data_IF_715060323628
#
_entry.id   IF_715060323628
#
_cell.length_a   1.000
_cell.length_b   1.000
_cell.length_c   1.000
_cell.angle_alpha   90.00
_cell.angle_beta   90.00
_cell.angle_gamma   90.00
#
_symmetry.space_group_name_H-M   'P 1'
#
loop_
_entity.id
_entity.type
_entity.pdbx_description
1 polymer ?
#
# COMPACT_ATOMS: atom_id res chain seq x y z
N UNK A 1 21.39 -5.27 63.07
CA UNK A 1 20.42 -6.40 62.61
C UNK A 1 19.57 -5.49 61.82
N UNK A 2 19.01 -4.44 62.25
CA UNK A 2 17.59 -4.04 61.19
C UNK A 2 17.59 -3.42 60.16
N UNK A 3 19.37 -2.59 59.59
CA UNK A 3 19.53 -1.89 58.75
C UNK A 3 20.01 -3.00 58.21
N UNK A 4 20.47 -3.92 58.16
CA UNK A 4 20.99 -4.69 57.27
C UNK A 4 19.71 -5.85 56.35
N UNK A 5 18.99 -6.14 57.22
CA UNK A 5 17.87 -6.91 56.64
C UNK A 5 16.90 -6.26 55.99
N UNK A 6 16.80 -4.48 55.93
CA UNK A 6 16.05 -3.83 55.12
C UNK A 6 16.63 -3.38 53.92
N UNK A 7 17.77 -3.27 53.94
CA UNK A 7 18.73 -3.58 52.43
C UNK A 7 18.49 -4.76 51.58
N UNK A 8 18.46 -5.80 52.41
CA UNK A 8 18.40 -7.08 51.58
C UNK A 8 16.70 -6.97 50.94
N UNK A 9 15.99 -6.46 52.04
CA UNK A 9 14.37 -7.03 51.44
C UNK A 9 14.73 -5.66 50.28
N UNK A 10 15.07 -4.53 50.15
CA UNK A 10 14.72 -3.07 49.70
C UNK A 10 15.56 -3.88 47.94
N UNK A 11 16.71 -4.88 48.23
CA UNK A 11 17.41 -4.77 47.00
C UNK A 11 16.46 -6.27 46.30
N UNK A 12 15.97 -7.03 46.95
CA UNK A 12 14.66 -7.93 46.75
C UNK A 12 13.72 -7.64 45.75
N UNK A 13 13.24 -6.37 46.76
CA UNK A 13 12.19 -5.98 45.46
C UNK A 13 12.38 -5.07 44.43
N UNK A 14 13.70 -4.75 44.29
CA UNK A 14 13.98 -3.86 43.24
C UNK A 14 14.34 -4.80 42.15
N UNK A 15 14.61 -6.29 42.66
CA UNK A 15 14.65 -7.28 41.74
C UNK A 15 13.44 -7.83 41.32
N UNK A 16 12.69 -8.08 42.26
CA UNK A 16 11.30 -8.16 41.85
C UNK A 16 10.63 -7.86 41.19
N UNK A 17 10.81 -5.75 41.10
CA UNK A 17 10.50 -4.83 40.28
C UNK A 17 11.19 -4.54 38.76
N UNK A 18 12.24 -5.25 38.67
CA UNK A 18 13.20 -5.46 37.79
C UNK A 18 12.56 -6.43 36.53
N UNK A 19 11.79 -7.31 37.26
CA UNK A 19 11.07 -8.72 36.06
C UNK A 19 9.40 -8.02 36.19
N UNK A 20 9.33 -7.24 36.23
CA UNK A 20 8.02 -6.40 35.50
C UNK A 20 8.65 -5.84 34.67
N UNK A 21 9.18 -6.53 34.07
CA UNK A 21 9.67 -5.70 32.44
C UNK A 21 8.64 -5.87 31.12
N UNK A 22 8.10 -5.26 30.43
CA UNK A 22 7.97 -5.06 29.69
C UNK A 22 7.36 -6.20 28.94
N UNK A 23 6.20 -7.06 29.10
CA UNK A 23 5.63 -7.72 27.69
C UNK A 23 5.72 -6.86 26.45
N UNK A 24 6.58 -6.84 25.72
CA UNK A 24 6.58 -6.07 24.47
C UNK A 24 5.37 -6.66 23.67
N UNK A 25 4.27 -5.73 23.51
CA UNK A 25 3.06 -6.01 22.85
C UNK A 25 3.94 -6.78 21.51
N UNK A 26 3.28 -8.15 21.31
CA UNK A 26 3.75 -8.96 20.03
C UNK A 26 2.62 -8.12 19.04
N UNK A 27 3.60 -8.54 17.80
CA UNK A 27 3.23 -8.04 16.76
C UNK A 27 2.06 -9.05 15.93
N UNK A 28 0.56 -8.57 16.20
CA UNK A 28 -0.28 -9.48 15.76
C UNK A 28 -0.38 -9.70 14.12
N UNK A 29 -0.35 -10.65 13.44
CA UNK A 29 -0.71 -10.76 11.98
C UNK A 29 -2.45 -11.84 11.95
N UNK A 30 -2.48 -11.60 10.96
CA UNK A 30 -3.45 -12.35 10.90
C UNK A 30 -3.22 -13.01 9.43
N UNK A 31 -2.97 -14.23 8.83
CA UNK A 31 -2.43 -14.76 8.06
C UNK A 31 -3.96 -15.62 7.14
N UNK A 32 -4.65 -15.21 5.89
CA UNK A 32 -5.83 -15.84 4.97
C UNK A 32 -5.27 -16.44 3.99
N UNK A 33 -5.81 -17.69 4.02
CA UNK A 33 -5.32 -18.68 3.34
C UNK A 33 -6.70 -18.37 3.03
N UNK A 34 -6.68 -17.71 1.28
CA UNK A 34 -7.82 -17.90 0.03
C UNK A 34 -8.60 -18.94 0.03
N UNK A 35 -9.89 -18.73 -0.71
CA UNK A 35 -10.96 -19.56 -0.67
C UNK A 35 -10.87 -20.62 0.76
N UNK A 36 -11.28 -21.79 0.02
CA UNK A 36 -11.90 -22.82 1.27
C UNK A 36 -13.33 -23.41 1.42
N UNK A 37 -13.23 -25.10 1.66
CA UNK A 37 -14.78 -25.40 1.71
C UNK A 37 -15.12 -25.27 0.54
N UNK A 38 -16.26 -25.22 0.41
CA UNK A 38 -17.24 -25.09 -1.13
C UNK A 38 -16.09 -24.12 -2.36
N UNK A 39 -15.89 -23.33 -1.52
CA UNK A 39 -14.96 -22.32 -2.72
C UNK A 39 -13.58 -22.99 -2.38
N UNK A 40 -13.40 -23.42 -4.34
CA UNK A 40 -12.49 -24.18 -4.40
C UNK A 40 -11.17 -23.45 -5.27
N UNK A 41 -11.40 -22.14 -4.92
CA UNK A 41 -11.07 -20.53 -6.45
C UNK A 41 -10.23 -21.38 -7.26
N UNK A 42 -9.26 -20.82 -7.89
CA UNK A 42 -9.01 -21.73 -9.20
C UNK A 42 -8.45 -23.04 -9.27
N UNK A 43 -8.96 -23.58 -10.38
CA UNK A 43 -8.64 -25.24 -10.04
C UNK A 43 -8.01 -25.60 -11.77
N UNK A 44 -7.46 -26.69 -12.23
CA UNK A 44 -6.89 -27.26 -13.21
C UNK A 44 -6.39 -28.52 -13.29
N UNK A 45 -6.97 -29.35 -14.12
CA UNK A 45 -6.52 -30.98 -13.94
C UNK A 45 -5.00 -30.79 -15.28
N UNK A 46 -4.18 -31.51 -14.46
CA UNK A 46 -2.98 -31.73 -15.11
C UNK A 46 -2.82 -33.60 -15.66
N UNK A 47 -2.03 -33.98 -16.35
CA UNK A 47 -1.98 -35.54 -16.63
C UNK A 47 -1.49 -36.24 -15.67
N UNK A 48 -0.17 -35.24 -15.38
CA UNK A 48 0.82 -35.88 -14.36
C UNK A 48 0.51 -35.70 -12.67
N UNK A 49 0.28 -34.27 -12.90
CA UNK A 49 0.09 -33.93 -11.18
C UNK A 49 -1.90 -34.36 -10.69
N UNK A 50 -2.32 -34.43 -11.70
CA UNK A 50 -4.01 -34.80 -11.60
C UNK A 50 -4.50 -33.14 -11.33
N UNK A 51 -5.84 -33.08 -10.08
CA UNK A 51 -6.31 -32.39 -9.85
C UNK A 51 -5.72 -31.33 -8.66
N UNK A 52 -4.95 -29.82 -9.43
CA UNK A 52 -4.89 -29.41 -8.51
C UNK A 52 -6.27 -27.72 -8.39
N UNK A 53 -6.10 -27.13 -6.48
CA UNK A 53 -7.13 -26.30 -6.35
C UNK A 53 -6.53 -25.58 -5.74
N UNK A 54 -6.89 -24.14 -5.72
CA UNK A 54 -6.35 -22.62 -5.55
C UNK A 54 -6.26 -22.88 -3.62
N UNK A 55 -7.55 -23.71 -3.02
CA UNK A 55 -8.01 -23.47 -1.89
C UNK A 55 -6.81 -24.33 -0.97
N UNK A 56 -6.32 -25.35 -1.62
CA UNK A 56 -5.12 -26.52 -1.00
C UNK A 56 -3.94 -26.01 -1.12
N UNK A 57 -3.33 -24.98 -2.09
CA UNK A 57 -2.43 -24.85 -2.31
C UNK A 57 -2.11 -22.91 -1.13
N UNK A 58 -3.07 -22.62 -1.29
CA UNK A 58 -3.03 -21.44 -0.36
C UNK A 58 -2.96 -21.62 1.06
N UNK A 59 -3.91 -22.91 1.82
CA UNK A 59 -3.73 -23.34 3.56
C UNK A 59 -2.18 -23.91 3.35
N UNK A 60 -1.75 -24.75 2.55
CA UNK A 60 -0.71 -25.40 2.52
C UNK A 60 0.73 -23.75 2.60
N UNK A 61 0.91 -22.94 2.23
CA UNK A 61 1.35 -22.37 2.02
C UNK A 61 1.47 -21.32 3.09
N UNK A 62 -0.13 -20.58 3.81
CA UNK A 62 -0.23 -20.22 4.47
C UNK A 62 0.24 -20.26 6.40
N UNK A 63 -0.13 -22.20 5.74
CA UNK A 63 0.49 -22.79 7.49
C UNK A 63 1.64 -22.62 7.04
N UNK A 64 2.69 -23.09 6.55
CA UNK A 64 3.96 -22.82 6.80
C UNK A 64 4.34 -21.51 6.89
N UNK A 65 4.29 -20.60 6.51
CA UNK A 65 4.36 -18.92 7.09
C UNK A 65 4.14 -18.95 8.29
N UNK A 66 3.26 -19.52 8.97
CA UNK A 66 2.75 -19.47 9.88
C UNK A 66 3.35 -20.20 11.37
N UNK A 67 3.65 -21.02 10.32
CA UNK A 67 4.64 -22.35 11.74
C UNK A 67 5.89 -21.28 12.08
N UNK A 68 6.18 -20.51 10.76
CA UNK A 68 7.56 -20.03 10.54
C UNK A 68 7.57 -18.58 11.74
N UNK A 69 6.74 -17.67 11.48
CA UNK A 69 6.21 -16.97 12.89
C UNK A 69 6.09 -17.40 13.90
N UNK A 70 5.09 -18.92 14.18
CA UNK A 70 5.07 -18.91 15.32
C UNK A 70 6.59 -19.43 16.43
N UNK A 71 7.63 -19.82 15.31
CA UNK A 71 9.08 -19.74 16.13
C UNK A 71 9.09 -18.94 17.08
N UNK A 72 8.92 -17.39 16.20
CA UNK A 72 9.55 -15.99 16.87
C UNK A 72 8.50 -15.72 17.47
N UNK A 73 9.28 -14.90 18.99
CA UNK A 73 8.54 -14.83 19.94
C UNK A 73 8.03 -13.44 19.80
N UNK A 74 8.18 -12.52 18.75
CA UNK A 74 7.94 -11.15 18.43
C UNK A 74 6.25 -11.13 18.01
N UNK A 75 5.72 -12.19 17.41
CA UNK A 75 4.65 -12.46 16.75
C UNK A 75 3.52 -13.28 17.47
N UNK A 76 2.26 -12.59 17.31
CA UNK A 76 1.12 -13.45 17.11
C UNK A 76 0.42 -13.72 16.11
N UNK A 77 0.30 -15.34 15.40
CA UNK A 77 -0.24 -15.37 14.79
C UNK A 77 -1.57 -15.77 14.82
N UNK A 78 -2.87 -15.14 14.07
CA UNK A 78 -3.82 -15.57 13.99
C UNK A 78 -3.98 -16.23 12.49
N UNK A 79 -5.22 -16.88 12.18
CA UNK A 79 -5.43 -17.75 11.07
C UNK A 79 -6.87 -17.30 10.62
N UNK A 80 -7.17 -16.70 9.16
CA UNK A 80 -8.55 -16.87 9.03
C UNK A 80 -9.15 -18.54 9.16
N UNK A 81 -8.58 -19.56 8.48
CA UNK A 81 -8.91 -21.21 8.67
C UNK A 81 -7.15 -21.85 8.66
N UNK A 82 -7.71 -23.00 9.24
CA UNK A 82 -6.38 -24.17 9.44
C UNK A 82 -7.05 -25.25 8.56
N UNK A 83 -7.91 -25.36 8.03
CA UNK A 83 -8.63 -26.53 7.49
C UNK A 83 -9.59 -26.02 6.47
N UNK A 84 -10.17 -27.25 5.73
CA UNK A 84 -10.59 -26.58 4.34
C UNK A 84 -12.06 -26.70 4.76
N UNK A 85 -12.08 -25.15 5.01
CA UNK A 85 -13.39 -24.29 5.53
C UNK A 85 -13.25 -23.32 4.65
N UNK A 86 -14.90 -23.08 4.38
CA UNK A 86 -15.24 -21.53 4.13
C UNK A 86 -15.38 -20.48 5.24
N UNK A 87 -14.66 -19.39 5.68
CA UNK A 87 -14.81 -18.64 6.06
C UNK A 87 -14.93 -17.60 5.29
N UNK A 88 -16.35 -16.47 5.21
CA UNK A 88 -17.08 -15.49 4.27
C UNK A 88 -15.51 -14.75 4.41
N UNK A 89 -15.68 -13.30 3.47
CA UNK A 89 -14.70 -12.36 2.97
C UNK A 89 -15.25 -11.35 4.49
N UNK A 90 -16.60 -11.18 5.03
CA UNK A 90 -16.67 -10.73 6.01
C UNK A 90 -16.14 -10.93 7.57
N UNK A 91 -16.53 -12.68 7.72
CA UNK A 91 -15.59 -13.19 8.22
C UNK A 91 -14.12 -13.09 8.72
N UNK A 92 -13.03 -12.98 7.65
CA UNK A 92 -12.02 -12.91 7.81
C UNK A 92 -11.50 -11.31 7.93
N UNK A 93 -12.35 -10.06 7.55
CA UNK A 93 -11.80 -8.53 7.53
C UNK A 93 -12.48 -8.48 9.55
N UNK A 94 -13.17 -8.72 9.77
CA UNK A 94 -13.92 -8.63 11.18
C UNK A 94 -12.80 -9.69 11.80
N UNK A 95 -12.48 -11.06 11.59
CA UNK A 95 -11.59 -11.43 12.92
C UNK A 95 -10.06 -10.58 12.85
N UNK A 96 -9.95 -10.00 11.68
CA UNK A 96 -8.28 -9.11 11.76
C UNK A 96 -9.10 -7.85 12.65
N UNK A 97 -9.67 -7.31 12.11
CA UNK A 97 -10.25 -6.20 12.94
C UNK A 97 -10.55 -6.12 14.46
N UNK A 98 -11.33 -7.18 14.57
CA UNK A 98 -11.58 -7.80 15.81
C UNK A 98 -10.28 -8.13 17.16
N UNK A 99 -9.29 -8.72 16.43
CA UNK A 99 -8.10 -9.32 16.45
C UNK A 99 -6.93 -8.09 16.98
N UNK A 100 -7.26 -6.87 16.33
CA UNK A 100 -6.38 -5.70 16.32
C UNK A 100 -5.29 -5.93 15.66
N UNK A 101 -4.85 -6.45 14.52
CA UNK A 101 -4.16 -6.97 13.84
C UNK A 101 -3.04 -5.96 13.52
N UNK A 102 -1.80 -6.25 13.45
CA UNK A 102 -0.91 -4.69 13.10
C UNK A 102 -0.56 -5.13 11.56
N UNK A 103 -1.14 -6.44 10.98
CA UNK A 103 -0.78 -6.67 9.56
C UNK A 103 -1.76 -7.96 9.25
N UNK A 104 -2.45 -7.90 8.20
CA UNK A 104 -3.42 -8.18 6.95
C UNK A 104 -2.28 -9.24 6.17
N UNK A 105 -2.35 -10.53 5.65
CA UNK A 105 -1.76 -11.13 4.54
C UNK A 105 -2.74 -12.18 4.31
N UNK A 106 -3.61 -11.93 3.04
CA UNK A 106 -3.90 -13.15 1.78
C UNK A 106 -3.22 -13.74 1.01
N UNK A 107 -3.33 -15.29 0.95
CA UNK A 107 -2.49 -15.95 0.38
C UNK A 107 -3.20 -16.63 -0.94
N UNK A 108 -3.35 -16.39 -1.88
CA UNK A 108 -3.69 -16.55 -3.41
C UNK A 108 -2.68 -17.07 -4.26
N UNK A 109 -3.53 -17.83 -5.18
CA UNK A 109 -2.52 -17.99 -6.62
C UNK A 109 -3.25 -17.96 -7.60
N UNK A 110 -3.27 -17.18 -8.81
CA UNK A 110 -3.78 -16.65 -9.97
C UNK A 110 -4.01 -17.22 -10.91
N UNK A 111 -5.56 -16.94 -12.00
CA UNK A 111 -5.43 -17.34 -13.04
C UNK A 111 -5.53 -16.57 -14.17
N UNK A 112 -5.48 -17.11 -15.13
CA UNK A 112 -5.87 -16.30 -16.64
C UNK A 112 -6.81 -16.89 -17.69
N UNK A 113 -7.44 -16.22 -18.24
CA UNK A 113 -7.97 -16.84 -19.89
C UNK A 113 -6.19 -17.01 -20.27
N UNK A 114 -5.61 -16.51 -20.35
CA UNK A 114 -4.01 -16.51 -21.38
C UNK A 114 -3.43 -17.70 -20.76
N UNK A 115 -3.13 -18.51 -21.69
CA UNK A 115 -2.48 -19.67 -20.75
C UNK A 115 -0.80 -19.62 -20.28
N UNK A 116 -0.25 -18.47 -21.16
CA UNK A 116 0.99 -17.67 -21.52
C UNK A 116 0.65 -17.08 -20.09
N UNK A 117 0.08 -16.56 -19.16
CA UNK A 117 0.45 -16.14 -18.37
C UNK A 117 1.17 -16.53 -17.15
N UNK A 118 2.16 -15.53 -16.71
CA UNK A 118 2.85 -15.72 -15.28
C UNK A 118 3.76 -14.97 -14.83
N UNK A 119 4.15 -15.81 -13.59
CA UNK A 119 4.65 -14.70 -12.33
C UNK A 119 3.50 -14.51 -11.06
N UNK A 120 4.87 -13.41 -10.71
CA UNK A 120 3.97 -13.20 -9.21
C UNK A 120 3.17 -11.85 -8.95
N UNK A 121 1.97 -11.68 -8.19
CA UNK A 121 2.08 -10.38 -8.21
C UNK A 121 1.40 -9.95 -6.68
N UNK A 122 1.22 -8.95 -6.58
CA UNK A 122 0.59 -8.69 -4.88
C UNK A 122 -0.13 -7.38 -5.19
N UNK A 123 -1.21 -7.31 -4.46
CA UNK A 123 -2.44 -6.58 -4.47
C UNK A 123 -2.39 -5.62 -3.39
N UNK A 124 -2.37 -4.24 -3.20
CA UNK A 124 -3.01 -3.33 -1.97
C UNK A 124 -4.39 -3.00 -2.37
N UNK A 125 -5.31 -2.47 -1.12
CA UNK A 125 -6.36 -2.19 -1.50
C UNK A 125 -6.06 -0.50 -1.76
N UNK A 126 -6.90 -0.16 -3.16
CA UNK A 126 -6.60 1.42 -3.87
C UNK A 126 -7.63 1.28 -4.75
N UNK A 127 -7.75 2.12 -5.44
CA UNK A 127 -8.93 2.42 -7.05
C UNK A 127 -8.08 1.48 -7.94
N UNK A 128 -8.94 0.86 -8.51
CA UNK A 128 -8.44 -0.03 -9.69
C UNK A 128 -7.57 0.88 -11.18
N UNK A 129 -6.88 0.46 -11.50
CA UNK A 129 -5.53 1.03 -12.23
C UNK A 129 -5.78 0.53 -13.52
N UNK A 130 -5.72 -0.64 -13.63
CA UNK A 130 -5.61 -1.18 -14.96
C UNK A 130 -7.19 -2.29 -15.58
N UNK A 131 -7.64 -2.16 -16.82
CA UNK A 131 -8.57 -3.19 -17.43
C UNK A 131 -7.93 -4.84 -17.46
N UNK A 132 -6.38 -4.99 -17.67
CA UNK A 132 -6.43 -6.32 -17.27
C UNK A 132 -6.16 -7.07 -16.11
N UNK A 133 -6.28 -6.02 -14.80
CA UNK A 133 -6.28 -6.75 -13.62
C UNK A 133 -7.46 -6.84 -13.01
N UNK A 134 -8.99 -6.32 -14.08
CA UNK A 134 -10.13 -6.03 -13.80
C UNK A 134 -10.69 -7.70 -13.02
N UNK A 135 -10.11 -8.52 -14.27
CA UNK A 135 -10.81 -9.79 -14.30
C UNK A 135 -9.77 -10.67 -12.78
N UNK A 136 -8.94 -10.39 -12.01
CA UNK A 136 -8.60 -11.42 -10.74
C UNK A 136 -9.70 -10.49 -9.58
N UNK A 137 -9.87 -8.79 -10.13
CA UNK A 137 -10.56 -8.36 -9.21
C UNK A 137 -12.40 -8.68 -9.55
N UNK A 138 -12.53 -9.18 -10.35
CA UNK A 138 -13.92 -9.61 -10.31
C UNK A 138 -14.05 -11.70 -9.65
N UNK A 139 -12.99 -12.32 -10.29
CA UNK A 139 -12.91 -13.40 -9.65
C UNK A 139 -13.24 -13.25 -8.09
N UNK A 140 -12.06 -12.45 -7.58
CA UNK A 140 -11.87 -12.81 -6.13
C UNK A 140 -12.49 -12.00 -5.50
N UNK A 141 -13.82 -11.45 -6.00
CA UNK A 141 -14.78 -10.29 -5.30
C UNK A 141 -15.97 -11.11 -5.74
N UNK A 142 -16.28 -12.17 -6.64
CA UNK A 142 -17.53 -12.71 -7.20
C UNK A 142 -18.12 -13.65 -5.74
N UNK A 143 -16.90 -14.32 -4.90
CA UNK A 143 -17.25 -14.91 -4.11
C UNK A 143 -18.33 -14.55 -3.08
N UNK A 144 -18.68 -12.97 -3.04
CA UNK A 144 -19.45 -12.84 -2.30
C UNK A 144 -20.73 -13.06 -2.87
N UNK A 145 -21.52 -13.78 -3.69
CA UNK A 145 -22.34 -14.35 -4.01
C UNK A 145 -23.06 -15.97 -3.09
N UNK A 146 -21.56 -16.17 -2.88
CA UNK A 146 -21.06 -17.79 -2.05
C UNK A 146 -22.06 -17.47 -0.85
N UNK A 147 -22.41 -16.06 0.10
CA UNK A 147 -22.41 -16.17 1.45
C UNK A 147 -23.37 -14.74 1.48
N UNK A 148 -24.25 -14.90 2.33
CA UNK A 148 -25.68 -14.06 2.49
C UNK A 148 -25.06 -12.85 3.11
N UNK A 149 -24.42 -13.25 4.47
CA UNK A 149 -23.79 -11.69 4.59
C UNK A 149 -23.09 -10.84 3.98
N UNK A 150 -22.06 -11.38 3.14
CA UNK A 150 -21.13 -10.88 2.37
C UNK A 150 -21.96 -10.47 1.03
N UNK A 151 -22.97 -10.71 0.52
CA UNK A 151 -24.26 -10.19 -0.19
C UNK A 151 -24.43 -8.69 0.52
N UNK A 152 -25.10 -9.05 2.00
CA UNK A 152 -25.69 -7.96 2.30
C UNK A 152 -24.65 -6.65 2.99
N UNK A 153 -23.29 -7.20 3.55
CA UNK A 153 -22.13 -6.20 3.13
C UNK A 153 -21.56 -5.34 2.04
N UNK A 154 -21.39 -6.36 1.39
CA UNK A 154 -21.15 -5.72 0.23
C UNK A 154 -21.97 -5.18 -1.09
N UNK A 155 -23.16 -5.86 -1.47
CA UNK A 155 -24.15 -5.63 -1.97
C UNK A 155 -24.73 -4.30 -2.47
N UNK A 156 -24.82 -3.98 -0.89
CA UNK A 156 -25.22 -2.81 -1.23
C UNK A 156 -23.96 -1.23 -1.31
N UNK A 157 -22.98 -1.64 -1.72
CA UNK A 157 -21.71 -0.72 -1.93
C UNK A 157 -21.83 -0.39 -2.90
N UNK A 158 -22.50 0.99 -2.92
CA UNK A 158 -22.14 1.73 -4.24
C UNK A 158 -20.82 2.29 -4.06
N UNK A 159 -19.92 1.69 -4.99
CA UNK A 159 -18.69 2.24 -5.55
C UNK A 159 -18.39 3.91 -5.99
N UNK A 160 -19.48 4.38 -6.29
CA UNK A 160 -19.64 5.32 -7.30
C UNK A 160 -20.69 6.58 -6.17
N UNK A 161 -20.77 6.26 -4.88
CA UNK A 161 -21.05 7.04 -3.91
C UNK A 161 -19.91 8.22 -3.54
N UNK A 162 -20.09 9.37 -3.41
CA UNK A 162 -18.91 10.27 -2.97
C UNK A 162 -18.46 9.97 -1.60
N UNK A 163 -19.47 9.45 -0.56
CA UNK A 163 -19.44 9.09 0.77
C UNK A 163 -18.92 8.11 1.32
N UNK A 164 -19.01 7.19 0.31
CA UNK A 164 -18.38 6.14 0.41
C UNK A 164 -16.75 5.99 -0.50
N UNK A 165 -16.73 6.53 -1.28
CA UNK A 165 -15.53 7.22 -1.57
C UNK A 165 -14.04 7.99 -0.96
N UNK A 166 -15.01 9.04 -0.20
CA UNK A 166 -14.47 9.55 0.86
C UNK A 166 -13.83 8.75 1.96
N UNK A 167 -14.82 8.08 3.05
CA UNK A 167 -14.67 7.13 3.99
C UNK A 167 -13.06 6.41 3.51
N UNK A 168 -13.59 5.55 2.03
CA UNK A 168 -12.85 4.85 1.52
C UNK A 168 -11.03 5.41 1.61
N UNK A 169 -11.30 6.48 0.89
CA UNK A 169 -9.55 7.26 0.39
C UNK A 169 -9.45 7.20 1.91
N UNK A 170 -9.69 7.79 2.89
CA UNK A 170 -9.02 8.01 4.30
C UNK A 170 -8.58 6.92 4.62
N UNK A 171 -9.54 5.82 4.79
CA UNK A 171 -9.14 4.54 5.53
C UNK A 171 -7.79 3.84 4.33
N UNK A 172 -7.84 4.24 3.58
CA UNK A 172 -7.10 3.75 2.12
C UNK A 172 -5.62 4.62 2.31
N UNK A 173 -5.62 6.19 2.30
CA UNK A 173 -4.50 6.89 2.63
C UNK A 173 -3.37 6.26 3.74
N UNK A 174 -4.37 6.07 5.20
CA UNK A 174 -3.54 6.19 6.44
C UNK A 174 -2.91 4.45 5.92
N UNK A 175 -3.28 3.34 5.28
CA UNK A 175 -2.43 2.14 5.52
C UNK A 175 -2.11 1.88 3.86
N UNK A 176 -1.96 2.55 2.61
CA UNK A 176 -1.41 2.30 1.85
C UNK A 176 0.08 2.33 1.50
N UNK A 177 1.05 3.31 2.34
CA UNK A 177 2.43 3.57 2.21
C UNK A 177 2.93 1.82 2.68
N UNK A 178 1.99 1.53 4.07
CA UNK A 178 2.64 0.21 4.88
C UNK A 178 2.56 -0.79 3.58
N UNK A 179 1.53 -1.23 3.44
CA UNK A 179 0.73 -1.97 2.21
C UNK A 179 2.04 -2.01 1.20
N UNK A 180 2.08 -1.20 0.67
CA UNK A 180 2.90 -0.87 -0.46
C UNK A 180 4.53 -1.21 -0.46
N UNK A 181 4.84 -1.25 0.68
CA UNK A 181 5.89 -1.66 1.74
C UNK A 181 6.59 -2.85 1.56
N UNK A 182 5.27 -3.36 2.15
CA UNK A 182 5.16 -5.39 2.47
C UNK A 182 5.16 -6.01 0.80
N UNK A 183 4.35 -5.48 0.19
CA UNK A 183 4.14 -5.70 -1.28
C UNK A 183 5.12 -5.93 -2.06
N UNK A 184 6.23 -4.75 -1.98
CA UNK A 184 7.36 -4.64 -2.62
C UNK A 184 8.65 -5.80 -1.66
N UNK A 185 8.79 -5.77 -0.73
CA UNK A 185 9.43 -6.78 -0.21
C UNK A 185 9.23 -8.64 -0.46
N UNK A 186 7.60 -8.53 -0.14
CA UNK A 186 7.22 -9.62 -1.24
C UNK A 186 7.79 -10.20 -2.60
N UNK A 187 7.66 -9.65 -3.66
CA UNK A 187 7.80 -9.01 -4.76
C UNK A 187 9.14 -9.24 -5.25
N UNK A 188 9.86 -8.81 -4.00
CA UNK A 188 11.63 -8.75 -3.98
C UNK A 188 12.38 -9.64 -3.39
N UNK A 189 11.53 -10.75 -3.09
CA UNK A 189 11.66 -11.87 -2.18
C UNK A 189 11.89 -12.84 -3.70
N UNK A 190 10.49 -13.01 -4.10
CA UNK A 190 10.20 -13.94 -5.37
C UNK A 190 11.14 -13.61 -6.12
N UNK A 191 11.72 -12.51 -6.59
CA UNK A 191 12.50 -12.45 -8.06
C UNK A 191 13.98 -12.38 -7.46
N UNK A 192 14.52 -11.93 -6.10
CA UNK A 192 15.93 -12.32 -5.52
C UNK A 192 16.15 -13.67 -5.01
N UNK A 193 15.09 -14.35 -4.71
CA UNK A 193 15.33 -15.42 -3.72
C UNK A 193 15.05 -16.45 -4.89
N UNK A 194 13.97 -16.60 -4.89
CA UNK A 194 13.27 -17.96 -5.92
C UNK A 194 13.54 -17.88 -7.09
N UNK A 195 14.02 -16.57 -7.63
CA UNK A 195 14.60 -16.60 -8.89
C UNK A 195 13.38 -16.37 -10.08
N UNK A 196 11.70 -16.13 -9.46
CA UNK A 196 10.41 -16.14 -10.50
C UNK A 196 10.49 -15.06 -10.92
N UNK A 197 9.53 -14.55 -11.90
CA UNK A 197 9.36 -13.36 -12.61
C UNK A 197 7.89 -12.28 -11.58
N UNK A 198 8.35 -11.48 -11.15
CA UNK A 198 7.62 -10.90 -10.83
C UNK A 198 6.65 -9.71 -11.72
N UNK A 199 5.34 -9.95 -11.67
CA UNK A 199 4.81 -8.66 -12.39
C UNK A 199 4.83 -7.38 -11.27
N UNK A 200 4.57 -7.58 -10.39
CA UNK A 200 4.71 -6.31 -9.10
C UNK A 200 3.62 -6.12 -8.67
N UNK A 201 3.56 -5.10 -8.19
CA UNK A 201 2.45 -4.70 -6.91
C UNK A 201 1.66 -3.48 -7.36
N UNK A 202 0.21 -3.85 -6.95
CA UNK A 202 -1.06 -3.29 -7.61
C UNK A 202 -1.95 -2.67 -6.69
N UNK A 203 -2.43 -1.89 -7.02
CA UNK A 203 -3.53 -1.38 -6.37
C UNK A 203 -4.91 -1.48 -6.88
N UNK A 204 -5.82 -2.49 -6.29
CA UNK A 204 -7.12 -3.44 -6.62
C UNK A 204 -7.91 -3.15 -5.55
N UNK A 205 -9.37 -2.58 -6.31
CA UNK A 205 -10.46 -2.97 -5.04
C UNK A 205 -10.88 -4.21 -4.98
N UNK A 206 -10.38 -4.82 -3.82
CA UNK A 206 -10.57 -5.68 -3.33
C UNK A 206 -11.54 -6.14 -2.01
N UNK A 207 -12.58 -6.95 -2.10
CA UNK A 207 -13.38 -6.90 -0.78
C UNK A 207 -12.73 -7.20 0.52
N UNK A 208 -11.61 -8.36 0.43
CA UNK A 208 -11.28 -8.98 1.61
C UNK A 208 -10.07 -8.13 1.60
N UNK A 209 -9.63 -6.49 1.17
CA UNK A 209 -8.84 -6.04 1.65
C UNK A 209 -9.61 -5.14 2.07
N UNK A 210 -10.57 -4.55 1.13
CA UNK A 210 -11.43 -2.89 1.53
C UNK A 210 -11.51 -2.60 3.39
N UNK A 211 -11.69 -3.28 4.04
CA UNK A 211 -12.64 -3.68 5.43
C UNK A 211 -11.65 -3.41 6.08
N UNK A 212 -10.52 -3.60 6.57
CA UNK A 212 -9.23 -4.08 6.94
C UNK A 212 -9.12 -2.35 7.59
N UNK A 213 -8.65 -2.25 8.86
CA UNK A 213 -8.11 -1.06 9.85
C UNK A 213 -6.22 -1.89 9.96
N UNK A 214 -6.29 -2.20 8.93
CA UNK A 214 -4.82 -1.82 9.25
C UNK A 214 -3.77 -2.24 8.01
N UNK A 215 -2.68 -2.18 7.49
CA UNK A 215 -2.18 -2.55 6.34
C UNK A 215 -2.02 -3.96 5.99
N UNK A 216 -2.51 -3.94 4.88
CA UNK A 216 -3.00 -5.66 4.50
C UNK A 216 -2.27 -5.35 2.60
N UNK A 217 -2.15 -7.05 2.56
CA UNK A 217 -1.95 -7.44 1.10
C UNK A 217 -2.72 -8.41 0.79
N UNK A 218 -2.98 -8.98 -0.30
CA UNK A 218 -3.33 -10.05 -1.12
C UNK A 218 -2.15 -10.35 -2.41
N UNK A 219 -1.59 -11.46 -2.01
CA UNK A 219 -0.42 -12.24 -2.80
C UNK A 219 -1.16 -13.14 -3.76
N UNK A 220 -0.74 -12.92 -4.64
CA UNK A 220 -1.02 -14.20 -6.07
C UNK A 220 0.45 -14.72 -6.42
N UNK A 221 0.41 -15.89 -5.94
CA UNK A 221 1.86 -16.80 -5.75
C UNK A 221 2.22 -17.29 -6.66
N UNK A 222 1.45 -17.35 -7.82
CA UNK A 222 2.09 -18.05 -9.57
C UNK A 222 0.19 -18.27 -10.25
N UNK A 223 0.41 -18.71 -11.59
CA UNK A 223 -0.38 -19.03 -12.15
C UNK A 223 -0.78 -20.45 -12.41
N UNK A 224 -2.06 -20.78 -11.33
CA UNK A 224 -2.93 -22.27 -11.64
C UNK A 224 -2.92 -22.88 -12.86
N UNK A 225 -3.12 -21.96 -13.96
CA UNK A 225 -3.05 -22.28 -15.37
C UNK A 225 -1.78 -22.52 -16.23
N UNK A 226 -0.61 -21.71 -15.92
CA UNK A 226 0.36 -22.09 -16.33
C UNK A 226 1.33 -23.65 -15.99
N UNK A 227 1.60 -24.41 -16.51
CA UNK A 227 1.96 -25.57 -16.50
C UNK A 227 3.12 -25.74 -15.60
N UNK A 228 4.07 -24.88 -16.04
CA UNK A 228 5.21 -24.66 -15.09
C UNK A 228 4.76 -24.48 -13.77
N UNK A 229 4.21 -23.19 -13.68
CA UNK A 229 4.13 -22.17 -12.34
C UNK A 229 3.28 -23.15 -11.70
N UNK A 230 1.93 -24.09 -12.16
CA UNK A 230 1.08 -25.00 -11.48
C UNK A 230 2.29 -26.16 -11.22
N UNK A 231 3.17 -26.91 -11.22
CA UNK A 231 3.63 -27.58 -10.85
C UNK A 231 4.61 -26.99 -9.64
N UNK A 232 4.97 -25.81 -9.88
CA UNK A 232 5.89 -25.06 -8.67
C UNK A 232 5.36 -25.15 -7.42
N UNK A 233 4.59 -24.18 -7.78
CA UNK A 233 3.42 -24.03 -6.50
C UNK A 233 2.42 -25.40 -6.25
N UNK A 234 2.57 -26.53 -6.95
CA UNK A 234 1.83 -27.07 -6.24
C UNK A 234 2.46 -28.59 -5.70
N UNK A 235 4.36 -28.07 -5.92
CA UNK A 235 4.99 -29.11 -5.01
C UNK A 235 5.35 -28.28 -4.16
N UNK A 236 5.75 -29.49 -2.62
CA UNK A 236 6.50 -29.21 -1.33
C UNK A 236 7.36 -28.47 -1.60
N UNK A 237 8.52 -28.38 -2.33
CA UNK A 237 9.67 -27.51 -2.05
C UNK A 237 8.88 -26.24 -2.83
N UNK A 238 8.46 -25.78 -3.81
CA UNK A 238 7.65 -24.63 -4.07
C UNK A 238 7.18 -24.18 -2.78
N UNK A 239 6.41 -24.54 -2.41
CA UNK A 239 5.03 -24.10 -1.13
C UNK A 239 6.45 -23.23 -0.04
N UNK A 240 7.78 -24.42 -0.20
CA UNK A 240 8.16 -24.22 1.45
C UNK A 240 9.32 -22.68 0.56
N UNK A 241 9.75 -22.82 -0.12
CA UNK A 241 10.14 -21.28 -0.88
C UNK A 241 9.42 -20.47 -0.74
N UNK A 242 8.31 -20.26 -1.16
CA UNK A 242 7.27 -19.49 -1.32
C UNK A 242 7.00 -18.98 -0.45
N UNK A 243 6.81 -19.64 0.80
CA UNK A 243 6.53 -18.79 2.30
C UNK A 243 7.30 -18.73 2.96
N UNK A 244 8.82 -19.20 2.58
CA UNK A 244 10.30 -18.60 3.62
C UNK A 244 10.02 -17.43 2.78
N UNK A 245 10.29 -16.80 1.34
CA UNK A 245 10.06 -15.63 0.84
C UNK A 245 8.74 -14.60 2.02
N UNK A 246 7.95 -15.50 1.65
CA UNK A 246 6.96 -14.53 2.63
C UNK A 246 7.21 -14.04 3.90
N UNK A 247 7.33 -15.26 4.44
CA UNK A 247 7.98 -14.92 5.88
C UNK A 247 9.11 -13.85 6.27
N UNK A 248 10.15 -13.53 5.20
CA UNK A 248 11.26 -12.83 5.29
C UNK A 248 10.63 -11.51 5.40
N UNK A 249 10.06 -11.65 4.19
CA UNK A 249 9.50 -10.10 3.78
C UNK A 249 8.19 -9.43 4.72
N UNK A 250 7.75 -10.61 5.67
CA UNK A 250 7.13 -9.84 7.01
C UNK A 250 8.09 -9.43 8.52
N UNK A 251 9.21 -10.48 8.37
CA UNK A 251 10.13 -10.06 9.13
C UNK A 251 10.85 -8.61 8.18
N UNK A 252 11.48 -8.24 7.78
CA UNK A 252 11.74 -7.08 6.99
C UNK A 252 10.92 -5.61 7.38
N UNK A 253 9.68 -6.40 7.21
CA UNK A 253 8.46 -4.82 7.24
C UNK A 253 8.32 -5.01 8.67
N UNK A 254 8.12 -5.67 9.73
CA UNK A 254 8.79 -5.46 10.85
C UNK A 254 9.44 -4.46 11.58
N UNK A 255 10.83 -5.12 10.76
CA UNK A 255 11.75 -4.24 11.64
C UNK A 255 11.71 -2.85 10.90
N UNK A 256 11.08 -2.52 9.84
CA UNK A 256 11.32 -0.86 8.93
C UNK A 256 9.87 -0.50 9.79
N UNK A 257 9.03 -0.60 10.40
CA UNK A 257 7.88 -0.58 10.98
C UNK A 257 8.02 -0.10 12.45
N UNK A 258 9.27 -0.80 12.95
CA UNK A 258 9.82 -0.68 14.44
C UNK A 258 10.78 0.49 14.47
N UNK A 259 11.88 0.29 13.61
CA UNK A 259 12.73 1.65 13.19
C UNK A 259 11.67 3.20 13.36
N UNK A 260 10.78 2.83 12.61
CA UNK A 260 9.96 4.14 13.01
C UNK A 260 8.98 4.47 13.77
N UNK A 261 8.63 3.19 14.79
CA UNK A 261 7.86 3.77 16.01
C UNK A 261 9.06 3.85 16.82
N UNK A 262 10.26 3.31 16.90
CA UNK A 262 11.77 3.61 17.85
C UNK A 262 12.60 5.15 17.75
N UNK A 263 12.09 5.95 17.20
CA UNK A 263 12.50 7.27 17.09
C UNK A 263 13.10 8.25 18.55
N UNK A 264 13.08 6.98 19.74
CA UNK A 264 13.59 8.00 21.24
C UNK A 264 13.61 6.64 21.98
N UNK A 265 14.63 6.18 21.76
CA UNK A 265 15.89 5.63 23.33
C UNK A 265 16.96 4.81 22.30
N UNK A 266 18.18 5.56 23.02
CA UNK A 266 19.42 5.18 23.00
C UNK A 266 20.15 3.53 22.35
N UNK A 267 20.90 3.89 21.34
CA UNK A 267 21.66 3.06 20.57
C UNK A 267 22.58 2.47 21.51
N UNK A 268 22.59 0.69 21.25
CA UNK A 268 23.65 -0.16 21.24
C UNK A 268 24.17 -0.94 20.17
N UNK A 269 25.56 -0.55 19.86
CA UNK A 269 26.42 -1.31 18.95
C UNK A 269 26.38 -2.60 18.74
N UNK A 270 25.59 -3.38 17.28
CA UNK A 270 26.33 -4.39 17.10
C UNK A 270 26.39 -4.83 15.76
N UNK A 271 27.42 -5.33 15.21
CA UNK A 271 28.31 -5.63 13.78
C UNK A 271 27.34 -5.58 12.68
N UNK A 272 27.74 -6.05 11.44
CA UNK A 272 27.31 -5.42 10.29
C UNK A 272 26.64 -6.83 9.89
N UNK A 273 25.44 -7.23 9.65
CA UNK A 273 24.50 -8.11 8.68
C UNK A 273 24.04 -7.00 7.58
N UNK A 274 24.16 -7.59 6.50
CA UNK A 274 23.64 -6.75 4.76
C UNK A 274 22.82 -5.98 5.54
N UNK A 275 23.13 -4.98 4.52
CA UNK A 275 22.69 -3.58 4.48
C UNK A 275 21.04 -3.65 4.55
N UNK A 276 19.90 -3.55 5.69
CA UNK A 276 18.55 -3.40 5.32
C UNK A 276 18.57 -2.07 4.60
N UNK A 277 17.39 -1.98 3.88
CA UNK A 277 16.86 -1.02 3.07
C UNK A 277 16.43 0.58 3.93
N UNK A 278 17.78 1.31 3.86
CA UNK A 278 17.54 2.24 4.96
C UNK A 278 16.50 3.52 3.59
N UNK A 279 15.98 3.98 4.81
CA UNK A 279 14.63 5.44 3.79
C UNK A 279 15.89 6.21 3.48
N UNK A 280 15.33 6.87 2.64
CA UNK A 280 16.51 7.48 1.85
C UNK A 280 16.12 8.61 2.28
N UNK A 281 17.23 10.06 1.99
CA UNK A 281 16.90 10.96 2.54
C UNK A 281 15.78 11.81 2.25
N UNK A 282 15.67 11.52 0.90
CA UNK A 282 14.46 12.37 0.27
C UNK A 282 13.43 11.44 -0.02
N UNK A 283 12.07 12.45 -0.05
CA UNK A 283 11.07 12.08 -0.81
C UNK A 283 11.15 11.23 -2.12
N UNK A 284 10.73 10.64 -2.85
CA UNK A 284 11.12 10.18 -4.36
C UNK A 284 9.52 10.05 -4.86
N UNK A 285 9.14 10.73 -6.18
CA UNK A 285 7.91 10.78 -6.93
C UNK A 285 8.78 10.16 -7.96
N UNK A 286 7.43 9.89 -8.99
CA UNK A 286 7.80 9.35 -10.35
C UNK A 286 7.77 10.46 -11.14
N UNK A 287 8.38 11.27 -12.24
CA UNK A 287 7.99 11.91 -13.03
C UNK A 287 7.18 11.47 -14.22
N UNK A 288 5.99 11.43 -14.53
CA UNK A 288 5.35 10.96 -15.62
C UNK A 288 5.88 11.51 -16.98
N UNK A 289 5.21 12.79 -16.77
CA UNK A 289 6.07 13.94 -18.27
C UNK A 289 5.55 15.29 -17.83
N UNK A 290 5.58 16.21 -18.51
CA UNK A 290 5.27 17.79 -18.37
C UNK A 290 5.03 18.17 -19.78
N UNK A 291 3.61 18.80 -19.45
CA UNK A 291 2.86 19.37 -20.74
C UNK A 291 2.58 20.54 -20.45
N UNK A 292 2.67 21.33 -21.64
CA UNK A 292 1.58 22.88 -21.48
C UNK A 292 0.09 22.30 -21.52
N UNK A 293 -0.61 21.94 -21.42
CA UNK A 293 -1.71 22.02 -21.40
C UNK A 293 -1.77 21.14 -20.09
N UNK A 294 -2.74 21.63 -18.66
CA UNK A 294 -2.79 21.23 -17.63
C UNK A 294 -4.06 19.93 -18.06
N UNK A 295 -3.76 18.79 -17.47
CA UNK A 295 -4.56 17.59 -16.83
C UNK A 295 -4.97 17.43 -16.20
N UNK A 296 -6.58 17.22 -15.88
CA UNK A 296 -7.41 16.72 -14.93
C UNK A 296 -7.05 15.50 -14.06
N UNK A 297 -7.46 15.03 -12.53
CA UNK A 297 -6.84 14.07 -12.33
C UNK A 297 -7.21 12.30 -12.93
N UNK A 298 -7.88 12.78 -13.55
CA UNK A 298 -9.09 11.04 -14.30
C UNK A 298 -8.18 11.36 -16.05
N UNK A 299 -7.65 12.36 -15.96
CA UNK A 299 -7.74 12.65 -17.35
C UNK A 299 -6.93 10.95 -18.30
N UNK A 300 -7.67 10.79 -19.58
CA UNK A 300 -6.86 9.62 -20.18
C UNK A 300 -5.42 9.90 -20.76
N UNK A 301 -4.93 10.91 -20.76
CA UNK A 301 -3.18 11.17 -20.95
C UNK A 301 -2.52 10.97 -19.81
N UNK A 302 -3.03 10.71 -18.61
CA UNK A 302 -2.76 10.16 -17.41
C UNK A 302 -2.92 8.94 -17.18
N UNK A 303 -2.96 8.08 -17.99
CA UNK A 303 -2.93 6.52 -18.38
C UNK A 303 -3.79 5.71 -16.97
N UNK A 304 -4.65 6.63 -16.45
CA UNK A 304 -5.41 5.53 -15.24
C UNK A 304 -4.18 5.94 -13.79
N UNK A 305 -3.34 6.11 -13.77
CA UNK A 305 -2.69 6.28 -12.99
C UNK A 305 -3.45 7.14 -11.59
N UNK A 306 -3.68 6.90 -10.67
CA UNK A 306 -4.28 7.92 -10.04
C UNK A 306 -2.99 8.72 -8.68
N UNK A 307 -3.18 8.98 -7.67
CA UNK A 307 -2.50 10.29 -6.95
C UNK A 307 -1.35 10.51 -7.29
N UNK A 308 -1.90 11.44 -8.74
CA UNK A 308 -0.86 12.32 -9.51
C UNK A 308 -0.73 13.82 -8.49
N UNK A 309 0.37 14.37 -8.71
CA UNK A 309 0.32 15.43 -7.81
C UNK A 309 0.90 16.50 -9.09
N UNK A 310 0.42 17.45 -9.55
CA UNK A 310 0.84 18.40 -10.31
C UNK A 310 1.43 19.23 -10.02
N UNK A 311 2.49 19.47 -10.43
CA UNK A 311 3.27 21.37 -10.21
C UNK A 311 3.61 21.89 -11.54
N UNK A 312 3.35 23.12 -11.86
CA UNK A 312 3.66 24.11 -12.67
C UNK A 312 5.03 24.78 -12.65
N UNK A 313 5.96 23.97 -13.42
CA UNK A 313 7.62 24.64 -13.34
C UNK A 313 7.93 25.39 -14.62
N UNK A 314 8.56 26.61 -14.76
CA UNK A 314 8.55 26.98 -16.07
C UNK A 314 7.77 26.58 -17.24
N UNK A 315 6.27 27.52 -17.12
CA UNK A 315 5.05 27.06 -18.28
C UNK A 315 4.53 25.62 -18.49
N UNK A 316 5.47 24.58 -17.73
CA UNK A 316 5.11 23.40 -18.07
C UNK A 316 4.47 22.82 -16.81
N UNK A 317 3.19 21.95 -17.14
CA UNK A 317 2.82 21.47 -16.06
C UNK A 317 3.68 19.83 -16.13
N UNK A 318 4.31 19.40 -14.32
CA UNK A 318 4.63 18.33 -14.29
C UNK A 318 4.14 17.37 -13.37
N UNK A 319 3.68 16.56 -13.88
CA UNK A 319 3.13 15.35 -13.26
C UNK A 319 3.70 14.17 -12.52
N UNK A 320 3.70 14.07 -11.42
CA UNK A 320 4.11 13.06 -10.06
C UNK A 320 3.20 12.00 -9.81
N UNK A 321 3.72 11.12 -9.96
CA UNK A 321 3.15 9.63 -9.20
C UNK A 321 3.78 9.31 -8.18
N UNK A 322 2.88 8.32 -7.82
CA UNK A 322 3.12 8.14 -5.82
C UNK A 322 4.01 9.06 -5.33
N UNK A 323 5.18 8.73 -3.65
CA UNK A 323 5.49 9.35 -2.95
C UNK A 323 5.70 8.11 -2.26
N UNK A 324 7.42 8.14 -1.90
CA UNK A 324 8.30 7.36 -1.11
C UNK A 324 9.31 7.22 -1.05
N UNK A 325 9.86 7.10 0.31
CA UNK A 325 11.01 7.49 0.90
C UNK A 325 11.85 5.84 0.93
N UNK A 326 11.51 4.85 0.71
CA UNK A 326 11.84 3.53 0.04
C UNK A 326 12.55 3.31 -1.32
N UNK A 327 13.85 2.87 -1.32
CA UNK A 327 14.29 2.61 -2.60
C UNK A 327 13.58 1.55 -3.49
N UNK A 328 13.15 0.54 -2.61
CA UNK A 328 12.25 -0.79 -3.17
C UNK A 328 11.09 -0.18 -3.77
N UNK A 329 10.18 0.45 -2.95
CA UNK A 329 9.12 1.17 -3.59
C UNK A 329 9.20 2.08 -4.63
N UNK A 330 10.35 2.89 -4.54
CA UNK A 330 10.37 3.83 -5.65
C UNK A 330 10.71 2.97 -7.06
N UNK A 331 11.25 2.37 -6.74
CA UNK A 331 11.68 1.24 -8.37
C UNK A 331 10.39 0.46 -8.47
N UNK A 332 9.34 0.13 -7.94
CA UNK A 332 8.33 -0.50 -8.34
C UNK A 332 7.45 0.80 -8.67
N UNK A 333 7.54 1.86 -8.30
CA UNK A 333 6.23 3.18 -8.72
C UNK A 333 6.74 3.30 -9.73
N UNK A 334 8.72 3.40 -10.18
CA UNK A 334 8.98 3.60 -11.28
C UNK A 334 8.22 2.64 -12.76
N UNK A 335 8.50 1.23 -12.38
CA UNK A 335 8.12 0.16 -13.17
C UNK A 335 6.45 0.25 -13.43
N UNK A 336 6.03 0.31 -12.19
CA UNK A 336 4.35 1.07 -12.62
C UNK A 336 4.36 1.51 -13.76
N UNK A 337 4.78 2.85 -13.58
CA UNK A 337 4.54 4.06 -14.48
C UNK A 337 5.34 3.63 -16.09
N UNK A 338 6.06 3.06 -16.10
CA UNK A 338 6.70 2.47 -17.31
C UNK A 338 5.61 1.31 -18.21
N UNK A 339 5.23 0.42 -17.17
CA UNK A 339 4.41 -0.03 -17.49
C UNK A 339 3.06 0.31 -18.05
N UNK A 340 2.61 1.48 -17.07
CA UNK A 340 0.91 2.23 -17.93
C UNK A 340 1.44 2.88 -18.85
N UNK A 341 2.71 3.12 -19.79
CA UNK A 341 3.26 3.15 -21.06
C UNK A 341 4.16 4.60 -20.50
N UNK A 342 4.47 5.06 -19.71
CA UNK A 342 5.30 6.40 -19.05
C UNK A 342 7.01 6.17 -19.52
N UNK A 343 6.99 5.57 -20.44
CA UNK A 343 8.20 4.80 -20.97
C UNK A 343 9.83 5.68 -20.89
N UNK A 344 9.18 7.17 -20.91
CA UNK A 344 10.48 8.23 -20.20
C UNK A 344 10.41 8.56 -18.85
N UNK A 345 9.55 8.33 -17.67
CA UNK A 345 9.60 8.44 -16.55
C UNK A 345 10.70 7.98 -15.74
N UNK A 346 10.72 9.38 -14.79
CA UNK A 346 11.86 8.96 -13.49
C UNK A 346 11.58 9.14 -12.36
N UNK A 347 12.29 8.81 -11.39
CA UNK A 347 11.89 9.13 -10.07
C UNK A 347 13.02 10.61 -9.61
N UNK A 348 11.95 11.52 -9.36
CA UNK A 348 12.35 12.65 -8.43
C UNK A 348 12.45 12.70 -7.12
N UNK A 349 13.85 13.06 -6.54
CA UNK A 349 13.81 13.31 -4.76
C UNK A 349 13.30 14.16 -4.90
N UNK A 350 12.55 14.67 -2.97
CA UNK A 350 11.98 15.85 -2.84
C UNK A 350 12.57 15.60 -1.61
N UNK A 351 13.47 16.89 -0.89
CA UNK A 351 14.24 16.78 0.03
C UNK A 351 12.43 17.50 1.26
N UNK A 352 12.50 16.05 2.37
CA UNK A 352 11.20 16.58 3.13
C UNK A 352 11.58 18.11 3.71
N UNK A 353 10.53 18.53 4.47
CA UNK A 353 10.95 19.42 4.88
C UNK A 353 11.56 20.97 4.86
N UNK A 354 12.02 21.08 3.95
CA UNK A 354 13.08 21.88 3.19
C UNK A 354 12.31 23.02 2.51
N UNK A 355 12.96 24.71 3.58
CA UNK A 355 12.16 25.67 3.21
C UNK A 355 13.29 26.01 2.02
N UNK A 356 12.30 26.76 0.94
CA UNK A 356 12.61 26.49 -0.50
C UNK A 356 13.36 28.20 -0.12
N UNK A 357 14.76 28.15 -0.07
CA UNK A 357 15.55 29.21 0.55
C UNK A 357 15.69 30.88 -0.57
N UNK A 358 15.07 30.04 -1.84
CA UNK A 358 14.50 31.61 -2.68
C UNK A 358 13.53 30.95 -3.44
N UNK A 359 12.59 31.06 -2.99
CA UNK A 359 10.98 30.87 -3.50
C UNK A 359 9.85 30.53 -2.69
N UNK A 360 8.77 30.17 -3.27
CA UNK A 360 7.16 29.74 -2.39
C UNK A 360 6.84 29.33 -3.19
N UNK A 361 5.67 28.10 -2.53
CA UNK A 361 4.65 27.70 -3.86
C UNK A 361 3.46 28.06 -3.04
N UNK A 362 2.77 28.35 -4.33
CA UNK A 362 1.02 28.82 -4.49
C UNK A 362 0.38 27.89 -4.87
N UNK A 363 -0.98 27.99 -4.88
CA UNK A 363 -1.81 27.18 -5.72
C UNK A 363 -2.49 28.33 -6.47
N UNK A 364 -2.40 27.72 -8.01
CA UNK A 364 -2.94 28.45 -8.69
C UNK A 364 -4.58 27.57 -8.86
N UNK A 365 -5.50 28.57 -8.60
CA UNK A 365 -7.17 28.39 -8.12
C UNK A 365 -8.19 28.28 -9.21
N UNK A 366 -7.86 29.13 -10.14
CA UNK A 366 -8.11 29.26 -11.52
C UNK A 366 -7.60 29.96 -12.81
N UNK A 367 -7.69 29.42 -14.18
CA UNK A 367 -6.78 30.04 -14.80
C UNK A 367 -7.68 30.27 -16.42
N UNK A 368 -7.91 31.18 -16.51
CA UNK A 368 -9.07 31.46 -17.85
C UNK A 368 -8.94 33.00 -17.75
N UNK A 369 -10.72 33.41 -18.46
CA UNK A 369 -10.79 34.33 -18.12
C UNK A 369 -11.13 35.41 -17.00
N UNK A 370 -11.49 36.56 -17.47
CA UNK A 370 -11.46 37.62 -15.49
C UNK A 370 -12.21 37.15 -15.18
N UNK A 371 -12.73 35.91 -13.40
CA UNK A 371 -13.80 36.39 -12.76
C UNK A 371 -13.99 37.62 -12.19
N UNK A 372 -15.66 37.61 -12.30
CA UNK A 372 -16.09 38.66 -11.60
C UNK A 372 -15.56 38.61 -10.23
N UNK A 373 -16.85 40.08 -9.25
CA UNK A 373 -16.23 40.00 -7.90
C UNK A 373 -17.56 38.55 -7.32
N UNK A 374 -18.31 38.19 -8.30
CA UNK A 374 -19.74 37.08 -7.29
C UNK A 374 -18.72 35.29 -7.85
N UNK A 375 -17.50 35.57 -8.32
CA UNK A 375 -17.18 34.38 -8.37
C UNK A 375 -16.94 33.48 -7.31
N UNK A 376 -17.64 32.17 -7.47
CA UNK A 376 -17.05 31.38 -6.10
C UNK A 376 -16.34 31.13 -5.71
N UNK A 377 -14.83 31.12 -6.28
CA UNK A 377 -13.45 31.14 -5.36
C UNK A 377 -13.08 33.04 -5.09
N UNK A 378 -13.76 33.82 -5.04
CA UNK A 378 -13.58 35.36 -4.50
C UNK A 378 -13.85 35.26 -3.63
N UNK A 379 -15.35 34.47 -3.20
CA UNK A 379 -16.32 34.81 -2.70
C UNK A 379 -15.52 33.62 -1.03
N UNK A 380 -15.20 32.49 -1.32
CA UNK A 380 -14.57 31.18 -0.42
C UNK A 380 -13.29 31.48 -0.26
N UNK A 381 -12.33 31.96 -1.15
CA UNK A 381 -11.08 32.60 -0.84
C UNK A 381 -10.69 34.17 -0.58
N UNK A 382 -9.93 34.38 0.39
CA UNK A 382 -9.35 36.35 0.51
C UNK A 382 -7.73 35.90 -0.01
N UNK A 383 -7.65 36.97 0.01
CA UNK A 383 -6.39 37.14 -0.52
C UNK A 383 -6.31 36.44 -1.85
N UNK A 384 -6.62 36.25 -2.76
CA UNK A 384 -6.34 35.63 -4.02
C UNK A 384 -5.73 36.76 -5.15
N UNK A 385 -4.20 36.42 -5.58
CA UNK A 385 -3.51 36.74 -6.10
C UNK A 385 -3.91 36.51 -7.78
N UNK A 386 -3.66 37.79 -8.52
CA UNK A 386 -3.99 37.49 -9.94
C UNK A 386 -3.03 38.08 -11.28
N UNK A 387 -2.36 37.56 -11.55
CA UNK A 387 -1.64 37.79 -12.86
C UNK A 387 -2.29 38.14 -14.16
N UNK A 388 -2.02 38.85 -14.84
CA UNK A 388 -2.35 38.41 -16.47
C UNK A 388 -1.23 38.36 -17.24
N UNK A 389 -1.21 37.44 -18.03
CA UNK A 389 -0.43 36.96 -19.28
C UNK A 389 -1.03 36.38 -20.38
N UNK A 390 -0.69 37.37 -21.54
CA UNK A 390 -0.75 36.56 -22.87
C UNK A 390 -2.52 36.95 -23.54
N UNK A 391 -3.35 37.81 -22.25
CA UNK A 391 -4.88 37.86 -22.54
C UNK A 391 -5.60 36.80 -21.36
N UNK A 392 -5.06 35.61 -20.85
CA UNK A 392 -5.32 34.69 -19.68
C UNK A 392 -5.16 35.57 -18.42
N UNK A 393 -5.94 34.96 -17.69
CA UNK A 393 -5.61 35.78 -15.95
C UNK A 393 -5.54 34.41 -15.46
N UNK A 394 -4.19 34.22 -14.67
CA UNK A 394 -4.01 33.55 -13.52
C UNK A 394 -4.02 33.85 -11.90
N UNK A 395 -5.16 32.96 -11.53
CA UNK A 395 -5.29 33.17 -10.39
C UNK A 395 -5.00 31.98 -9.37
N UNK A 396 -4.02 32.74 -8.42
CA UNK A 396 -2.88 32.07 -7.15
C UNK A 396 -3.89 32.62 -5.70
N UNK A 397 -3.08 31.50 -4.78
CA UNK A 397 -4.28 31.55 -3.58
C UNK A 397 -2.81 30.91 -2.43
N UNK A 398 -2.59 31.17 -1.66
CA UNK A 398 -1.38 31.48 -0.39
C UNK A 398 -0.60 31.34 -0.82
N UNK A 399 0.74 31.47 0.03
CA UNK A 399 1.58 31.87 -0.30
C UNK A 399 2.53 30.69 0.89
N UNK A 400 3.17 29.33 1.01
CA UNK A 400 3.86 28.47 1.94
C UNK A 400 5.28 27.92 0.80
N UNK A 401 6.31 27.66 1.75
CA UNK A 401 7.78 27.37 1.38
C UNK A 401 7.80 25.80 1.65
N UNK A 402 7.41 24.99 2.02
CA UNK A 402 7.49 23.60 1.77
C UNK A 402 6.33 22.84 0.49
N UNK A 403 6.76 22.10 0.24
CA UNK A 403 5.98 21.23 -1.00
C UNK A 403 4.73 20.49 0.42
N UNK A 404 5.08 20.35 1.91
CA UNK A 404 4.11 19.56 2.30
C UNK A 404 2.89 20.91 2.67
N UNK A 405 3.37 22.19 3.60
CA UNK A 405 2.67 22.79 3.53
C UNK A 405 1.32 23.10 2.25
N UNK A 406 1.87 23.12 0.92
CA UNK A 406 1.55 23.72 -0.46
C UNK A 406 0.17 22.33 -0.68
N UNK A 407 0.52 21.23 -0.94
CA UNK A 407 -0.42 20.24 -0.28
C UNK A 407 -1.66 19.80 0.87
N UNK A 408 -0.81 20.35 1.72
CA UNK A 408 -2.53 20.78 2.32
C UNK A 408 -3.06 21.82 2.43
N UNK A 409 -2.53 22.89 2.03
CA UNK A 409 -3.40 24.01 1.63
C UNK A 409 -4.26 23.43 0.44
N UNK A 410 -3.84 22.83 -0.75
CA UNK A 410 -4.42 22.30 -1.83
C UNK A 410 -5.28 21.63 -1.25
N UNK A 411 -5.60 20.82 -0.27
CA UNK A 411 -6.71 19.54 0.35
C UNK A 411 -7.38 20.67 0.87
N UNK A 412 -7.04 21.65 1.79
CA UNK A 412 -8.01 22.78 2.66
C UNK A 412 -8.81 23.25 1.80
N UNK A 413 -8.33 23.85 0.33
CA UNK A 413 -8.78 24.59 -1.01
C UNK A 413 -10.20 23.45 -1.64
N UNK A 414 -9.37 22.89 -1.77
CA UNK A 414 -10.21 21.19 -2.20
C UNK A 414 -11.70 20.85 -1.73
N UNK A 415 -11.31 21.68 0.14
CA UNK A 415 -12.46 20.46 0.59
C UNK A 415 -13.79 21.89 0.79
N UNK A 416 -12.85 23.28 0.21
CA UNK A 416 -13.80 24.12 0.02
C UNK A 416 -14.86 24.24 -1.16
N UNK A 417 -14.55 23.01 -2.43
CA UNK A 417 -15.35 22.86 -3.28
C UNK A 417 -14.28 23.05 -4.37
N UNK A 418 -13.17 24.01 -4.39
CA UNK A 418 -12.79 24.56 -5.29
C UNK A 418 -11.63 23.81 -5.66
N UNK A 419 -11.99 22.73 -6.76
CA UNK A 419 -11.57 21.84 -7.41
C UNK A 419 -10.51 21.76 -8.78
N UNK A 420 -9.80 21.22 -8.91
CA UNK A 420 -8.51 21.25 -9.86
C UNK A 420 -7.48 22.46 -9.94
N UNK A 421 -7.09 22.74 -8.55
CA UNK A 421 -6.02 23.59 -8.24
C UNK A 421 -4.71 22.77 -8.38
N UNK A 422 -3.83 23.76 -9.10
CA UNK A 422 -2.52 23.23 -9.15
C UNK A 422 -1.32 23.66 -8.18
N UNK A 423 -0.36 23.11 -7.94
CA UNK A 423 0.79 23.41 -7.09
C UNK A 423 1.91 24.04 -7.92
N UNK A 424 1.69 25.31 -7.80
CA UNK A 424 3.13 25.90 -8.06
C UNK A 424 4.06 26.77 -7.48
N UNK A 425 5.26 26.32 -8.22
CA UNK A 425 6.45 26.72 -7.15
C UNK A 425 6.96 28.40 -7.93
N UNK A 426 7.17 29.34 -7.16
CA UNK A 426 7.59 30.25 -7.42
C UNK A 426 8.59 30.82 -6.87
N UNK A 427 9.87 31.19 -8.35
CA UNK A 427 11.12 31.24 -7.96
C UNK A 427 11.03 32.44 -7.66
N UNK A 428 11.95 33.38 -6.59
CA UNK A 428 12.67 34.27 -6.77
C UNK A 428 13.81 35.40 -7.60
#
# INVERSE_FOLDING_TARGET
MHKQNFKIILSFLLILISNFIFSQKKFTIVLDAGHGGSDHGANRTYSDIGRIAEKDITLAITLKVGAMLEKNRDFKVIYTRKIDEYPSLSDRTNLANRSKADLFVSIHCNSSARPTAYGTETYVQGPNQNNENLEVAKRENDVIFLDEKDKQTFGSYNPDSPESLIALKLQQSKYLESSLLLGGLVEDNFVNKDKRSSRGVFQKNLHVLRMNAMPSVLIETGFINHPEESHYIASEKGQEEIAESIYNAIIDYKKAVDRKSGGSIAMKKQEPEKPAETPLKNDFRILLMSSPTKYNENDPALKGLNYVLTIKENGQYKYYYAVTNMASVKDINLKSAKDAGFRNAFAVGFVPNQRISMGYYTLEVYTGEKLNGNSYILQNLKDVDREKDSGVFYYTYGKVYTLEDAVKLQKEVEAKGIKNTVIQKVYK
#
